data_IF_506464724061
#
_entry.id   IF_506464724061
#
_cell.length_a   1.000
_cell.length_b   1.000
_cell.length_c   1.000
_cell.angle_alpha   90.00
_cell.angle_beta   90.00
_cell.angle_gamma   90.00
#
_symmetry.space_group_name_H-M   'P 1'
#
loop_
_entity.id
_entity.type
_entity.pdbx_description
1 polymer ?
#
# COMPACT_ATOMS: atom_id res chain seq x y z
N UNK A 1 -14.62 -14.56 -21.72
CA UNK A 1 -13.73 -14.73 -21.25
C UNK A 1 -13.60 -15.49 -19.93
N UNK A 2 -12.88 -16.21 -19.81
CA UNK A 2 -12.69 -17.72 -18.75
C UNK A 2 -12.72 -17.39 -17.01
N UNK A 3 -12.97 -18.08 -15.89
CA UNK A 3 -12.85 -17.90 -14.72
C UNK A 3 -11.37 -17.23 -14.46
N UNK A 4 -10.69 -18.16 -14.78
CA UNK A 4 -9.45 -17.74 -14.55
C UNK A 4 -8.94 -16.09 -15.03
N UNK A 5 -8.85 -16.16 -16.54
CA UNK A 5 -9.10 -14.57 -16.76
C UNK A 5 -9.18 -12.96 -16.20
N UNK A 6 -10.54 -13.78 -15.95
CA UNK A 6 -11.49 -13.16 -14.71
C UNK A 6 -10.54 -12.48 -13.72
N UNK A 7 -10.11 -13.86 -12.86
CA UNK A 7 -9.41 -13.65 -11.70
C UNK A 7 -8.38 -12.95 -11.89
N UNK A 8 -7.53 -13.52 -12.30
CA UNK A 8 -5.94 -13.00 -12.87
C UNK A 8 -6.61 -10.94 -12.91
N UNK A 9 -7.34 -10.99 -13.73
CA UNK A 9 -7.81 -9.39 -14.14
C UNK A 9 -8.05 -8.47 -12.96
N UNK A 10 -9.22 -9.33 -11.94
CA UNK A 10 -9.31 -8.65 -10.62
C UNK A 10 -7.90 -8.67 -9.62
N UNK A 11 -7.27 -9.54 -9.51
CA UNK A 11 -6.29 -9.37 -8.53
C UNK A 11 -5.26 -8.54 -9.08
N UNK A 12 -4.80 -8.45 -10.36
CA UNK A 12 -4.09 -7.16 -11.16
C UNK A 12 -4.71 -6.14 -11.07
N UNK A 13 -5.90 -5.92 -10.84
CA UNK A 13 -6.50 -4.46 -10.94
C UNK A 13 -6.44 -4.02 -9.37
N UNK A 14 -6.54 -4.87 -8.42
CA UNK A 14 -6.78 -4.71 -6.95
C UNK A 14 -5.05 -4.54 -6.78
N UNK A 15 -4.00 -5.07 -6.88
CA UNK A 15 -3.28 -4.75 -6.80
C UNK A 15 -2.52 -3.40 -6.99
N UNK A 16 -3.02 -2.30 -8.52
CA UNK A 16 -3.29 -1.46 -8.62
C UNK A 16 -3.48 -0.24 -8.08
N UNK A 17 -5.12 -0.54 -7.54
CA UNK A 17 -5.45 -0.17 -6.96
C UNK A 17 -5.08 0.51 -5.73
N UNK A 18 -4.51 -0.26 -5.11
CA UNK A 18 -3.05 -0.43 -3.84
C UNK A 18 -2.33 0.92 -3.93
N UNK A 19 -1.66 0.67 -5.20
CA UNK A 19 -0.40 1.13 -5.78
C UNK A 19 -1.01 2.64 -5.86
N UNK A 20 -1.84 2.81 -6.51
CA UNK A 20 -2.20 4.01 -7.03
C UNK A 20 -3.06 4.58 -5.69
N UNK A 21 -3.65 4.40 -4.47
CA UNK A 21 -3.74 4.75 -3.53
C UNK A 21 -2.70 5.06 -2.48
N UNK A 22 -1.41 4.33 -2.67
CA UNK A 22 -0.52 4.53 -1.56
C UNK A 22 0.73 5.57 -2.42
N UNK A 23 0.38 6.10 -3.95
CA UNK A 23 1.01 6.59 -4.44
C UNK A 23 0.68 8.27 -4.27
N UNK A 24 -1.04 8.49 -4.31
CA UNK A 24 -1.56 9.09 -4.12
C UNK A 24 -1.56 10.17 -2.47
N UNK A 25 -1.25 8.66 -1.48
CA UNK A 25 -0.95 9.22 -0.32
C UNK A 25 -2.27 9.12 0.14
N UNK A 26 -3.36 8.58 -0.63
CA UNK A 26 -4.52 8.32 0.10
C UNK A 26 -5.02 6.72 1.21
N UNK A 27 -4.20 7.17 1.91
CA UNK A 27 -3.95 6.34 3.35
C UNK A 27 -5.34 5.32 3.69
N UNK A 28 -6.56 6.02 3.91
CA UNK A 28 -7.80 5.36 3.80
C UNK A 28 -8.34 4.39 2.88
N UNK A 29 -8.10 4.73 1.67
CA UNK A 29 -8.15 3.98 0.47
C UNK A 29 -7.94 2.83 0.85
N UNK A 30 -6.20 3.16 0.97
CA UNK A 30 -4.59 1.97 0.73
C UNK A 30 -5.52 1.17 2.16
N UNK A 31 -6.05 1.63 3.34
CA UNK A 31 -6.84 0.37 4.75
C UNK A 31 -7.50 0.06 3.81
N UNK A 32 -8.33 0.20 3.36
CA UNK A 32 -9.86 -0.04 2.88
C UNK A 32 -9.81 -1.15 1.81
N UNK A 33 -8.61 -1.26 1.22
CA UNK A 33 -8.38 -2.01 -0.03
C UNK A 33 -7.40 -3.56 0.60
N UNK A 34 -6.85 -2.73 1.75
CA UNK A 34 -6.36 -4.27 2.54
C UNK A 34 -7.12 -5.48 2.88
N UNK A 35 -8.22 -4.92 3.69
CA UNK A 35 -9.26 -5.90 4.13
C UNK A 35 -9.83 -6.53 3.10
N UNK A 36 -9.71 -7.80 3.29
CA UNK A 36 -10.35 -9.21 2.66
C UNK A 36 -9.28 -9.31 1.03
N UNK A 37 -8.02 -8.30 1.29
CA UNK A 37 -7.33 -8.87 0.12
C UNK A 37 -6.19 -10.27 0.33
N UNK A 38 -6.05 -10.41 1.36
CA UNK A 38 -5.06 -11.87 1.93
C UNK A 38 -5.88 -12.68 2.00
N UNK A 39 -7.28 -13.02 1.59
CA UNK A 39 -8.20 -13.68 1.98
C UNK A 39 -8.54 -14.69 0.64
N UNK A 40 -8.95 -13.29 -0.16
CA UNK A 40 -8.84 -12.72 -1.91
C UNK A 40 -7.67 -13.81 -2.53
N UNK A 41 -6.70 -13.42 -1.78
CA UNK A 41 -5.16 -13.85 -2.59
C UNK A 41 -4.96 -15.63 -2.57
N UNK A 42 -5.58 -16.11 -1.03
CA UNK A 42 -5.25 -17.22 -0.52
C UNK A 42 -6.28 -18.17 -1.12
N UNK A 43 -7.75 -17.84 -1.49
CA UNK A 43 -8.70 -18.57 -2.26
C UNK A 43 -8.36 -18.54 -3.53
N UNK A 44 -7.65 -17.44 -4.44
CA UNK A 44 -7.51 -17.61 -5.70
C UNK A 44 -5.95 -18.48 -5.97
N UNK A 45 -4.88 -18.64 -4.75
CA UNK A 45 -3.89 -19.67 -4.63
C UNK A 45 -4.60 -20.77 -5.17
N UNK A 46 -5.59 -21.21 -3.97
CA UNK A 46 -5.54 -22.39 -3.56
C UNK A 46 -6.52 -23.16 -4.71
N UNK A 47 -7.38 -22.26 -5.69
CA UNK A 47 -7.71 -22.37 -7.08
C UNK A 47 -7.37 -22.74 -8.29
N UNK A 48 -6.00 -21.94 -8.28
CA UNK A 48 -5.75 -21.99 -9.44
C UNK A 48 -4.25 -22.06 -9.64
N UNK A 49 -3.85 -21.93 -8.61
CA UNK A 49 -1.72 -21.84 -8.18
C UNK A 49 -0.75 -21.62 -9.07
N UNK A 50 0.03 -22.60 -9.87
CA UNK A 50 0.78 -22.34 -10.80
C UNK A 50 0.63 -21.12 -11.68
N UNK A 51 -0.79 -21.21 -11.96
CA UNK A 51 -1.22 -20.51 -13.48
C UNK A 51 -1.54 -18.53 -12.88
N UNK A 52 -1.44 -18.78 -11.58
CA UNK A 52 -0.92 -17.52 -11.35
C UNK A 52 -0.11 -16.81 -10.77
N UNK A 53 1.54 -17.78 -11.71
CA UNK A 53 2.62 -17.29 -11.06
C UNK A 53 2.84 -15.96 -11.61
N UNK A 54 2.95 -15.62 -13.16
CA UNK A 54 2.82 -14.36 -14.02
C UNK A 54 2.55 -13.41 -12.72
N UNK A 55 1.37 -13.29 -12.84
CA UNK A 55 0.13 -12.27 -12.09
C UNK A 55 0.70 -12.09 -10.43
N UNK A 56 1.19 -13.13 -10.06
CA UNK A 56 2.10 -13.36 -8.62
C UNK A 56 3.38 -12.06 -9.00
N UNK A 57 4.31 -12.55 -9.58
CA UNK A 57 5.41 -11.87 -9.95
C UNK A 57 4.72 -10.37 -9.94
N UNK A 58 3.81 -9.98 -11.19
CA UNK A 58 3.54 -8.12 -10.66
C UNK A 58 3.01 -7.70 -9.45
N UNK A 59 2.39 -8.54 -8.96
CA UNK A 59 1.35 -8.34 -7.06
C UNK A 59 2.72 -7.74 -6.16
N UNK A 60 3.30 -9.03 -6.62
CA UNK A 60 4.82 -8.92 -5.66
C UNK A 60 5.89 -7.31 -5.57
N UNK A 61 5.97 -6.39 -7.15
CA UNK A 61 6.34 -5.24 -7.39
C UNK A 61 5.97 -4.63 -7.18
N UNK A 62 4.25 -4.63 -7.48
CA UNK A 62 3.18 -3.66 -6.71
C UNK A 62 3.52 -3.18 -5.31
N UNK A 63 3.47 -4.31 -4.69
CA UNK A 63 3.29 -4.34 -3.24
C UNK A 63 4.79 -3.54 -2.81
N UNK A 64 6.20 -4.11 -3.52
CA UNK A 64 7.51 -3.48 -3.09
C UNK A 64 7.12 -2.07 -2.93
N UNK A 65 6.77 -1.39 -4.32
CA UNK A 65 6.91 0.17 -4.62
C UNK A 65 5.43 0.74 -3.41
N UNK A 66 4.30 -0.34 -3.05
CA UNK A 66 3.66 0.28 -2.08
C UNK A 66 4.69 0.71 -0.54
N UNK A 67 5.20 -0.36 -0.19
CA UNK A 67 6.28 -0.10 0.67
C UNK A 67 7.76 0.95 0.85
N UNK A 68 7.81 1.09 -0.73
CA UNK A 68 8.64 1.97 -0.76
C UNK A 68 7.97 3.14 -0.50
N UNK A 69 6.82 3.74 -0.90
CA UNK A 69 5.84 5.10 -0.62
C UNK A 69 5.61 5.01 0.73
N UNK A 70 5.09 4.31 1.45
CA UNK A 70 5.12 4.25 2.92
C UNK A 70 6.08 4.60 3.63
N UNK A 71 6.94 3.79 3.58
CA UNK A 71 8.69 4.20 4.09
C UNK A 71 9.10 5.70 3.78
N UNK A 72 8.92 6.14 2.78
CA UNK A 72 9.24 7.34 2.32
C UNK A 72 8.66 8.46 3.19
N UNK A 73 7.05 7.93 3.19
CA UNK A 73 5.98 9.21 3.79
C UNK A 73 6.40 8.78 5.16
N UNK A 74 6.33 7.96 5.94
CA UNK A 74 6.52 8.40 6.73
C UNK A 74 8.03 8.98 8.11
N UNK A 75 9.46 8.21 7.02
CA UNK A 75 10.23 9.54 7.02
C UNK A 75 10.45 10.88 7.10
N UNK A 76 9.30 11.31 5.94
CA UNK A 76 8.86 12.66 5.96
C UNK A 76 8.10 12.91 6.87
N UNK A 77 7.00 12.79 7.39
CA UNK A 77 6.17 12.74 9.17
C UNK A 77 7.19 12.63 10.04
N UNK A 78 8.09 11.58 10.14
CA UNK A 78 9.31 11.81 11.10
C UNK A 78 9.69 13.05 11.50
N UNK A 79 10.58 13.23 10.25
CA UNK A 79 11.09 14.84 10.42
C UNK A 79 10.53 16.20 10.50
N UNK A 80 9.19 15.76 9.92
CA UNK A 80 8.15 17.31 10.21
C UNK A 80 7.74 17.15 11.58
N UNK A 81 7.29 15.73 12.27
CA UNK A 81 7.38 16.07 14.23
C UNK A 81 8.83 16.42 14.46
N UNK A 82 9.45 16.10 14.29
CA UNK A 82 11.13 16.68 15.02
C UNK A 82 10.99 18.24 14.86
N UNK A 83 10.93 18.74 13.62
CA UNK A 83 10.87 19.87 13.57
C UNK A 83 10.00 20.78 14.22
N UNK A 84 8.33 20.57 14.11
CA UNK A 84 7.27 21.30 15.31
C UNK A 84 7.72 20.76 16.39
N UNK A 85 8.21 19.80 17.05
CA UNK A 85 8.99 19.91 18.15
C UNK A 85 9.85 20.74 18.81
N UNK A 86 10.83 21.18 18.03
CA UNK A 86 12.22 21.82 17.96
C UNK A 86 10.83 23.57 18.16
N UNK A 87 10.20 23.83 16.91
CA UNK A 87 9.30 25.08 17.02
C UNK A 87 8.82 25.67 18.38
N UNK A 88 7.95 24.36 18.51
CA UNK A 88 6.75 24.68 19.86
C UNK A 88 7.85 24.90 21.21
N UNK A 89 9.28 23.80 21.42
CA UNK A 89 10.33 24.20 22.32
C UNK A 89 11.06 25.54 22.22
N UNK A 90 11.26 26.37 21.15
CA UNK A 90 11.56 27.40 20.35
C UNK A 90 11.06 28.42 21.62
N UNK A 91 9.61 28.39 20.88
CA UNK A 91 7.93 29.26 21.09
C UNK A 91 8.43 29.45 22.89
N UNK A 92 8.00 28.07 23.44
CA UNK A 92 8.37 28.09 24.43
C UNK A 92 8.98 28.73 25.40
N UNK A 93 10.43 28.59 25.20
CA UNK A 93 11.36 29.67 25.51
C UNK A 93 11.74 31.02 25.14
N UNK A 94 10.48 31.49 24.70
CA UNK A 94 10.23 32.94 24.44
C UNK A 94 9.12 33.67 25.41
N UNK A 95 8.65 32.62 26.07
CA UNK A 95 7.47 32.86 26.72
C UNK A 95 7.27 33.07 27.99
N UNK A 96 8.39 32.08 28.32
CA UNK A 96 9.04 32.51 30.00
C UNK A 96 10.32 33.31 30.03
#
# INVERSE_FOLDING_TARGET
>A
MNALEMTKLQLLSHSKNMLDAAQQSDWSRLSALENGWLEQLQTSVSQYGNELTQVGLEILKDNQKIQTCVESKQKTLSKELGQNTKNISSIKSYLE
#
